data_IF_185654759061
#
_entry.id   IF_185654759061
#
_cell.length_a   1.000
_cell.length_b   1.000
_cell.length_c   1.000
_cell.angle_alpha   90.00
_cell.angle_beta   90.00
_cell.angle_gamma   90.00
#
_symmetry.space_group_name_H-M   'P 1'
#
loop_
_entity.id
_entity.type
_entity.pdbx_description
1 polymer ?
#
# COMPACT_ATOMS: atom_id res chain seq x y z
N UNK A 1 -64.06 -20.08 -115.51
CA UNK A 1 -63.17 -18.91 -114.99
C UNK A 1 -62.33 -19.53 -113.98
N UNK A 2 -60.61 -19.91 -114.55
CA UNK A 2 -59.58 -19.78 -113.92
C UNK A 2 -59.09 -18.75 -112.91
N UNK A 3 -59.36 -18.88 -111.74
CA UNK A 3 -58.50 -17.48 -110.88
C UNK A 3 -56.86 -17.89 -110.71
N UNK A 4 -56.52 -17.36 -111.41
CA UNK A 4 -54.86 -17.23 -111.10
C UNK A 4 -54.31 -16.96 -109.74
N UNK A 5 -53.56 -17.68 -108.83
CA UNK A 5 -52.71 -17.07 -107.82
C UNK A 5 -51.90 -15.73 -107.89
N UNK A 6 -51.99 -14.65 -107.14
CA UNK A 6 -50.97 -13.65 -107.60
C UNK A 6 -49.84 -14.55 -107.62
N UNK A 7 -48.89 -14.23 -108.80
CA UNK A 7 -47.58 -14.10 -108.69
C UNK A 7 -46.93 -12.98 -107.51
N UNK A 8 -46.32 -13.42 -106.33
CA UNK A 8 -45.23 -12.72 -106.39
C UNK A 8 -44.08 -13.05 -106.49
N UNK A 9 -43.06 -11.92 -106.66
CA UNK A 9 -41.80 -12.42 -106.97
C UNK A 9 -40.61 -12.67 -106.54
N UNK A 10 -40.23 -13.38 -106.73
CA UNK A 10 -38.73 -13.97 -106.17
C UNK A 10 -37.83 -13.27 -105.53
N UNK A 11 -37.87 -13.30 -104.46
CA UNK A 11 -37.34 -11.81 -103.90
C UNK A 11 -35.41 -12.84 -103.58
N UNK A 12 -34.19 -12.32 -103.78
CA UNK A 12 -32.96 -12.47 -103.45
C UNK A 12 -32.89 -12.60 -102.08
N UNK A 13 -31.67 -13.47 -101.67
CA UNK A 13 -31.54 -13.90 -100.17
C UNK A 13 -32.15 -12.50 -99.10
N UNK A 14 -30.90 -11.37 -99.29
CA UNK A 14 -31.01 -10.59 -98.77
C UNK A 14 -32.17 -9.31 -98.99
N UNK A 15 -32.76 -9.51 -100.17
CA UNK A 15 -33.94 -8.64 -100.16
C UNK A 15 -35.24 -9.50 -99.50
N UNK A 16 -35.17 -10.15 -99.58
CA UNK A 16 -35.92 -11.27 -98.48
C UNK A 16 -35.89 -11.13 -97.61
N UNK A 17 -34.51 -11.20 -96.73
CA UNK A 17 -33.97 -10.81 -94.87
C UNK A 17 -34.83 -8.96 -94.90
N UNK A 18 -34.78 -8.40 -95.29
CA UNK A 18 -35.22 -7.34 -95.23
C UNK A 18 -36.32 -7.12 -95.43
N UNK A 19 -37.02 -7.81 -96.20
CA UNK A 19 -38.71 -7.48 -96.51
C UNK A 19 -39.62 -8.35 -95.11
N UNK A 20 -38.79 -9.10 -94.60
CA UNK A 20 -39.35 -9.91 -93.43
C UNK A 20 -38.42 -8.92 -91.99
N UNK A 21 -37.49 -8.68 -92.14
CA UNK A 21 -37.61 -7.85 -91.12
C UNK A 21 -38.17 -6.59 -90.66
N UNK A 22 -38.58 -5.94 -91.75
CA UNK A 22 -39.45 -4.91 -92.11
C UNK A 22 -41.04 -5.58 -91.79
N UNK A 23 -41.60 -6.39 -92.23
CA UNK A 23 -42.94 -7.43 -91.21
C UNK A 23 -42.87 -8.02 -89.96
N UNK A 24 -41.81 -8.73 -89.51
CA UNK A 24 -41.26 -8.90 -88.09
C UNK A 24 -39.95 -8.98 -87.71
N UNK A 25 -39.44 -8.39 -86.31
CA UNK A 25 -38.38 -8.46 -85.81
C UNK A 25 -37.26 -9.95 -86.27
N UNK A 26 -36.44 -9.60 -86.61
CA UNK A 26 -35.60 -11.02 -87.12
C UNK A 26 -35.36 -12.15 -86.17
N UNK A 27 -35.80 -11.59 -85.07
CA UNK A 27 -35.79 -12.58 -83.28
C UNK A 27 -37.46 -13.47 -83.76
N UNK A 28 -38.45 -12.92 -84.09
CA UNK A 28 -39.35 -13.38 -84.17
C UNK A 28 -39.96 -14.70 -85.44
N UNK A 29 -38.90 -14.15 -86.36
CA UNK A 29 -39.25 -15.05 -87.52
C UNK A 29 -39.22 -16.43 -87.85
N UNK A 30 -38.54 -17.46 -86.37
CA UNK A 30 -38.56 -18.99 -86.38
C UNK A 30 -39.52 -19.45 -85.93
N UNK A 31 -40.16 -18.44 -85.57
CA UNK A 31 -41.39 -19.06 -85.05
C UNK A 31 -42.91 -18.66 -86.20
N UNK A 32 -43.18 -18.18 -86.92
CA UNK A 32 -43.77 -17.97 -88.11
C UNK A 32 -43.44 -18.62 -89.48
N UNK A 33 -42.66 -19.31 -89.08
CA UNK A 33 -42.31 -20.49 -90.84
C UNK A 33 -42.06 -21.54 -89.87
N UNK A 34 -43.26 -22.55 -90.14
CA UNK A 34 -42.92 -23.67 -89.40
C UNK A 34 -43.75 -25.04 -90.37
N UNK A 35 -42.81 -25.81 -90.74
CA UNK A 35 -43.30 -26.84 -91.52
C UNK A 35 -43.75 -28.35 -90.89
N UNK A 36 -44.76 -28.43 -91.15
CA UNK A 36 -46.27 -29.37 -90.36
C UNK A 36 -45.15 -30.97 -90.05
N UNK A 37 -43.80 -30.62 -91.02
CA UNK A 37 -43.08 -32.10 -90.67
C UNK A 37 -41.52 -32.22 -89.61
N UNK A 38 -41.73 -30.60 -89.85
CA UNK A 38 -40.37 -30.17 -88.37
C UNK A 38 -40.74 -30.36 -87.29
N UNK A 39 -42.14 -30.46 -87.02
CA UNK A 39 -42.97 -30.86 -85.50
C UNK A 39 -42.29 -31.99 -84.50
N UNK A 40 -41.97 -33.42 -85.94
CA UNK A 40 -41.15 -34.25 -84.97
C UNK A 40 -39.84 -34.17 -84.52
N UNK A 41 -39.55 -33.28 -85.18
CA UNK A 41 -37.56 -32.55 -84.84
C UNK A 41 -38.10 -31.55 -83.86
N UNK A 42 -38.94 -31.14 -83.36
CA UNK A 42 -39.29 -30.36 -82.56
C UNK A 42 -39.48 -30.83 -80.90
N UNK A 43 -40.16 -31.98 -81.24
CA UNK A 43 -40.08 -32.96 -79.69
C UNK A 43 -38.68 -33.39 -79.66
N UNK A 44 -37.82 -33.75 -80.88
CA UNK A 44 -36.41 -34.69 -80.54
C UNK A 44 -35.66 -33.60 -80.09
N UNK A 45 -35.55 -31.79 -80.47
CA UNK A 45 -34.39 -31.35 -81.03
C UNK A 45 -34.24 -30.40 -79.63
N UNK A 46 -33.38 -30.48 -78.81
CA UNK A 46 -32.83 -29.98 -77.52
C UNK A 46 -33.87 -28.61 -77.18
N UNK A 47 -34.99 -29.25 -76.29
CA UNK A 47 -36.18 -28.25 -75.57
C UNK A 47 -35.84 -26.82 -75.37
N UNK A 48 -34.27 -26.83 -75.27
CA UNK A 48 -33.97 -25.47 -74.29
C UNK A 48 -33.55 -24.41 -75.34
N UNK A 49 -33.36 -24.93 -76.79
CA UNK A 49 -33.20 -23.28 -77.53
C UNK A 49 -34.50 -22.71 -78.19
N UNK A 50 -35.15 -23.32 -77.65
CA UNK A 50 -36.83 -23.03 -78.82
C UNK A 50 -37.13 -22.50 -77.36
N UNK A 51 -36.92 -22.88 -76.11
CA UNK A 51 -37.77 -22.40 -75.28
C UNK A 51 -36.70 -20.75 -74.54
N UNK A 52 -35.54 -20.80 -74.97
CA UNK A 52 -34.63 -19.56 -74.77
C UNK A 52 -35.24 -18.51 -75.91
N UNK A 53 -35.77 -18.72 -76.83
CA UNK A 53 -36.29 -17.93 -78.08
C UNK A 53 -37.75 -17.30 -77.73
N UNK A 54 -38.63 -18.47 -77.14
CA UNK A 54 -39.61 -18.25 -76.57
C UNK A 54 -39.64 -17.07 -75.03
N UNK A 55 -38.24 -17.18 -74.10
CA UNK A 55 -38.11 -16.26 -73.68
C UNK A 55 -37.91 -14.91 -73.69
N UNK A 56 -37.23 -14.93 -75.23
CA UNK A 56 -37.43 -13.53 -75.93
C UNK A 56 -38.32 -12.50 -76.56
N UNK A 57 -39.22 -13.57 -76.88
CA UNK A 57 -40.43 -12.89 -77.38
C UNK A 57 -41.43 -12.64 -76.18
N UNK A 58 -41.43 -13.37 -74.88
CA UNK A 58 -41.83 -13.06 -73.78
C UNK A 58 -41.44 -11.85 -72.82
N UNK A 59 -40.32 -11.27 -72.98
CA UNK A 59 -39.70 -9.84 -72.32
C UNK A 59 -39.02 -10.55 -70.82
N UNK A 60 -39.32 -11.38 -70.55
CA UNK A 60 -38.74 -12.76 -69.55
C UNK A 60 -37.29 -11.84 -69.55
N UNK A 61 -36.44 -11.70 -70.56
CA UNK A 61 -34.50 -11.28 -70.69
C UNK A 61 -34.95 -10.07 -69.51
N UNK A 62 -35.73 -9.10 -69.64
CA UNK A 62 -35.63 -8.10 -69.12
C UNK A 62 -35.81 -8.05 -67.19
N UNK A 63 -36.43 -9.39 -67.01
CA UNK A 63 -36.43 -9.68 -65.28
C UNK A 63 -34.83 -10.74 -65.46
N UNK A 64 -34.17 -11.19 -66.00
CA UNK A 64 -33.35 -12.05 -66.28
C UNK A 64 -32.00 -10.44 -66.02
N UNK A 65 -31.81 -9.69 -66.99
CA UNK A 65 -30.63 -9.00 -66.90
C UNK A 65 -31.11 -8.20 -65.33
N UNK A 66 -32.29 -7.95 -65.28
CA UNK A 66 -32.05 -7.02 -63.30
C UNK A 66 -31.33 -8.51 -62.10
N UNK A 67 -31.77 -9.53 -62.32
CA UNK A 67 -31.52 -10.55 -61.20
C UNK A 67 -29.97 -10.49 -61.65
N UNK A 68 -29.55 -10.43 -62.69
CA UNK A 68 -27.58 -10.49 -63.33
C UNK A 68 -27.33 -9.19 -62.82
N UNK A 69 -27.89 -8.10 -62.66
CA UNK A 69 -26.93 -6.62 -62.12
C UNK A 69 -27.71 -7.23 -60.38
N UNK A 70 -28.65 -7.54 -59.94
CA UNK A 70 -28.72 -7.61 -58.36
C UNK A 70 -27.74 -8.84 -57.76
N UNK A 71 -27.27 -9.47 -58.47
CA UNK A 71 -25.91 -10.69 -58.48
C UNK A 71 -24.94 -10.19 -58.13
N UNK A 72 -24.70 -8.86 -59.33
CA UNK A 72 -23.27 -8.08 -59.06
C UNK A 72 -23.32 -7.01 -57.63
N UNK A 73 -24.47 -6.28 -57.67
CA UNK A 73 -24.58 -5.36 -56.48
C UNK A 73 -24.30 -6.57 -55.39
N UNK A 74 -25.12 -7.06 -55.19
CA UNK A 74 -24.95 -8.53 -54.00
C UNK A 74 -23.33 -8.91 -53.66
N UNK A 75 -22.46 -9.02 -54.90
CA UNK A 75 -21.45 -9.63 -55.02
C UNK A 75 -20.28 -8.77 -54.45
N UNK A 76 -20.33 -7.37 -54.71
CA UNK A 76 -19.45 -6.12 -54.15
C UNK A 76 -20.02 -5.57 -52.85
N UNK A 77 -20.90 -5.86 -52.40
CA UNK A 77 -21.89 -5.19 -51.09
C UNK A 77 -21.40 -6.33 -50.41
N UNK A 78 -21.41 -7.50 -50.44
CA UNK A 78 -20.95 -8.73 -50.11
C UNK A 78 -19.05 -8.82 -49.55
N UNK A 79 -18.48 -8.66 -50.53
CA UNK A 79 -17.02 -8.18 -50.61
C UNK A 79 -16.64 -6.82 -49.58
N UNK A 80 -17.55 -6.00 -49.57
CA UNK A 80 -17.29 -5.32 -48.22
C UNK A 80 -18.01 -5.66 -47.02
N UNK A 81 -18.31 -6.67 -46.80
CA UNK A 81 -19.13 -7.55 -45.81
C UNK A 81 -18.26 -8.40 -45.01
N UNK A 82 -16.99 -8.64 -45.21
CA UNK A 82 -15.93 -9.50 -44.77
C UNK A 82 -15.67 -8.95 -43.43
N UNK A 83 -16.91 -9.53 -42.32
CA UNK A 83 -16.94 -8.80 -41.12
C UNK A 83 -17.10 -9.78 -39.96
N UNK A 84 -17.15 -10.70 -40.23
CA UNK A 84 -16.90 -12.28 -39.00
C UNK A 84 -15.99 -11.59 -38.34
N UNK A 85 -14.62 -11.63 -38.79
CA UNK A 85 -13.13 -10.94 -38.27
C UNK A 85 -13.56 -9.94 -37.53
N UNK A 86 -13.86 -8.56 -37.85
CA UNK A 86 -14.24 -7.74 -37.16
C UNK A 86 -15.67 -7.82 -35.64
N UNK A 87 -15.79 -8.99 -35.73
CA UNK A 87 -16.87 -9.18 -34.55
C UNK A 87 -16.25 -9.68 -33.34
N UNK A 88 -15.59 -11.00 -34.02
CA UNK A 88 -14.62 -11.56 -33.01
C UNK A 88 -13.19 -10.21 -32.51
N UNK A 89 -12.90 -9.47 -33.40
CA UNK A 89 -12.10 -8.55 -32.73
C UNK A 89 -12.55 -7.99 -31.71
N UNK A 90 -13.76 -7.34 -32.34
CA UNK A 90 -14.95 -6.47 -30.90
C UNK A 90 -14.87 -6.92 -29.79
N UNK A 91 -15.26 -8.46 -29.98
CA UNK A 91 -15.45 -9.32 -28.51
C UNK A 91 -14.06 -9.54 -28.10
N UNK A 92 -12.55 -9.75 -28.47
CA UNK A 92 -11.68 -9.31 -28.29
C UNK A 92 -11.02 -8.49 -27.34
N UNK A 93 -11.39 -7.67 -28.05
CA UNK A 93 -11.43 -5.93 -27.16
C UNK A 93 -11.75 -5.94 -26.08
N UNK A 94 -13.55 -5.99 -26.13
CA UNK A 94 -14.23 -5.77 -25.00
C UNK A 94 -13.51 -6.83 -23.96
N UNK A 95 -13.88 -8.06 -23.99
CA UNK A 95 -13.27 -9.22 -23.27
C UNK A 95 -11.72 -8.57 -22.50
N UNK A 96 -10.63 -8.07 -23.45
CA UNK A 96 -9.66 -7.57 -22.80
C UNK A 96 -9.89 -6.39 -21.98
N UNK A 97 -10.90 -5.50 -22.01
CA UNK A 97 -11.00 -4.46 -21.34
C UNK A 97 -11.91 -4.80 -20.27
N UNK A 98 -12.31 -5.71 -19.98
CA UNK A 98 -13.23 -6.12 -18.89
C UNK A 98 -11.87 -6.76 -17.97
N UNK A 99 -11.03 -7.68 -18.69
CA UNK A 99 -10.14 -8.29 -17.76
C UNK A 99 -9.18 -7.22 -16.96
N UNK A 100 -8.44 -6.43 -17.68
CA UNK A 100 -8.26 -5.50 -17.17
C UNK A 100 -8.68 -4.17 -16.12
N UNK A 101 -9.90 -4.39 -16.30
CA UNK A 101 -11.50 -3.79 -15.29
C UNK A 101 -10.85 -4.49 -14.19
N UNK A 102 -11.04 -6.08 -13.96
CA UNK A 102 -10.69 -6.70 -12.86
C UNK A 102 -9.74 -6.32 -12.17
N UNK A 103 -8.72 -7.34 -13.19
CA UNK A 103 -7.21 -6.59 -12.77
C UNK A 103 -7.25 -4.83 -11.56
N UNK A 104 -7.76 -3.94 -12.52
CA UNK A 104 -7.56 -2.78 -11.39
C UNK A 104 -8.30 -2.67 -10.47
N UNK A 105 -9.15 -3.42 -10.59
CA UNK A 105 -10.12 -3.63 -9.28
C UNK A 105 -9.52 -4.57 -8.23
N UNK A 106 -9.13 -5.77 -8.39
CA UNK A 106 -8.22 -6.74 -7.66
C UNK A 106 -6.87 -5.62 -7.15
N UNK A 107 -6.04 -4.91 -8.03
CA UNK A 107 -4.86 -4.13 -7.28
C UNK A 107 -5.43 -3.16 -6.15
N UNK A 108 -6.71 -1.92 -6.66
CA UNK A 108 -7.41 -1.60 -5.81
C UNK A 108 -7.30 -2.07 -4.18
N UNK A 109 -8.00 -3.46 -4.40
CA UNK A 109 -8.52 -4.03 -2.90
C UNK A 109 -7.16 -4.46 -2.35
N UNK A 110 -6.01 -4.74 -3.21
CA UNK A 110 -4.64 -4.87 -2.48
C UNK A 110 -4.25 -3.63 -1.97
N UNK A 111 -4.04 -2.61 -2.46
CA UNK A 111 -4.06 -1.41 -2.27
C UNK A 111 -4.46 -0.94 -0.64
N UNK A 112 -5.57 -1.03 -0.82
CA UNK A 112 -6.44 -0.66 0.65
C UNK A 112 -6.16 -1.54 1.43
N UNK A 113 -6.10 -2.44 1.55
CA UNK A 113 -5.41 -3.69 2.49
C UNK A 113 -3.87 -3.33 2.90
N UNK A 114 -2.87 -3.26 1.29
CA UNK A 114 -1.53 -2.35 2.27
C UNK A 114 -1.41 -1.21 3.33
N UNK A 115 -2.53 -0.42 2.72
CA UNK A 115 -2.77 1.27 3.66
C UNK A 115 -3.29 0.75 4.57
N UNK A 116 -4.47 -0.37 5.22
CA UNK A 116 -4.48 -0.61 6.59
C UNK A 116 -3.64 -1.00 7.66
N UNK A 117 -2.89 -2.02 6.49
CA UNK A 117 -1.13 -2.51 7.33
C UNK A 117 -0.09 -1.43 7.59
N UNK A 118 -0.05 -0.22 6.98
CA UNK A 118 0.77 0.95 7.07
C UNK A 118 0.65 1.56 7.88
N UNK A 119 -1.23 2.02 8.44
CA UNK A 119 -1.56 2.71 9.28
C UNK A 119 -1.28 2.12 10.63
N UNK A 120 -1.76 0.62 10.58
CA UNK A 120 -1.32 0.25 11.75
C UNK A 120 0.55 -0.03 12.22
N UNK A 121 0.84 -0.33 11.29
CA UNK A 121 2.75 -0.35 11.76
C UNK A 121 2.95 1.09 12.18
N UNK A 122 2.46 2.55 11.70
CA UNK A 122 2.53 3.48 12.40
C UNK A 122 2.31 4.11 13.36
N UNK A 123 0.94 3.37 13.65
CA UNK A 123 0.02 3.27 14.86
C UNK A 123 1.00 2.44 15.90
N UNK A 124 1.88 2.02 15.37
CA UNK A 124 2.82 0.87 16.38
C UNK A 124 4.01 1.55 16.62
N UNK A 125 4.55 2.31 15.43
CA UNK A 125 5.87 3.18 15.64
C UNK A 125 5.84 4.55 16.50
N UNK A 126 4.59 4.71 16.36
CA UNK A 126 3.89 5.64 17.82
C UNK A 126 4.22 5.10 19.16
N UNK A 127 3.28 4.09 19.39
CA UNK A 127 3.03 3.62 20.66
C UNK A 127 4.49 3.42 20.77
N UNK A 128 5.42 2.91 20.28
CA UNK A 128 7.08 2.28 20.60
C UNK A 128 7.60 3.53 20.94
N UNK A 129 7.90 4.29 19.72
CA UNK A 129 8.67 5.82 20.41
C UNK A 129 8.14 6.60 21.64
N UNK A 130 6.62 6.50 21.71
CA UNK A 130 6.63 6.71 23.22
C UNK A 130 7.04 6.13 24.24
N UNK A 131 6.81 5.01 23.89
CA UNK A 131 7.69 4.28 25.54
C UNK A 131 9.03 4.00 25.52
N UNK A 132 9.99 4.37 24.79
CA UNK A 132 11.36 4.46 24.67
C UNK A 132 11.67 5.88 25.46
N UNK A 133 10.78 6.81 25.01
CA UNK A 133 10.32 8.29 25.29
C UNK A 133 9.97 8.25 26.92
N UNK A 134 9.32 7.65 27.37
CA UNK A 134 9.06 6.90 29.03
C UNK A 134 10.11 7.05 29.73
N UNK A 135 10.77 5.58 28.81
CA UNK A 135 12.03 4.60 29.74
C UNK A 135 13.22 6.14 29.68
N UNK A 136 13.62 6.68 28.60
CA UNK A 136 14.36 7.63 28.07
C UNK A 136 14.23 9.04 28.99
N UNK A 137 13.35 9.33 29.86
CA UNK A 137 12.86 10.56 29.97
C UNK A 137 12.61 11.15 31.17
N UNK A 138 12.10 10.07 31.80
CA UNK A 138 11.14 10.41 33.72
C UNK A 138 11.92 9.58 34.78
N UNK A 139 12.28 8.85 34.97
CA UNK A 139 12.68 7.97 36.18
C UNK A 139 14.13 7.94 36.50
N UNK A 140 15.28 8.31 35.54
CA UNK A 140 16.45 7.08 35.84
C UNK A 140 17.65 8.31 36.23
N UNK A 141 17.80 8.86 34.76
CA UNK A 141 19.13 10.11 34.41
C UNK A 141 18.91 11.19 35.34
N UNK A 142 17.91 12.09 34.91
CA UNK A 142 17.31 12.84 36.12
C UNK A 142 17.45 12.95 37.26
N UNK A 143 16.73 11.62 37.59
CA UNK A 143 16.83 11.54 39.31
C UNK A 143 18.15 11.48 39.91
N UNK A 144 18.97 10.20 39.05
CA UNK A 144 20.69 9.83 39.80
C UNK A 144 21.60 10.97 39.17
N UNK A 145 21.13 12.06 38.22
CA UNK A 145 22.62 12.88 38.32
C UNK A 145 21.61 14.24 39.51
N UNK A 146 20.47 14.15 40.20
CA UNK A 146 20.35 14.78 41.17
C UNK A 146 20.46 14.51 42.26
N UNK A 147 20.51 13.07 42.17
CA UNK A 147 21.25 12.51 43.69
C UNK A 147 22.64 12.66 44.23
N UNK A 148 23.59 12.45 42.54
CA UNK A 148 24.62 12.48 42.70
C UNK A 148 24.88 13.96 42.76
N UNK A 149 24.46 15.14 42.01
CA UNK A 149 24.77 16.63 42.93
C UNK A 149 24.50 16.46 44.38
N UNK A 150 23.40 16.43 44.87
CA UNK A 150 23.32 16.35 46.18
C UNK A 150 24.11 15.63 47.05
N UNK A 151 24.47 14.23 46.91
CA UNK A 151 25.77 13.33 47.39
C UNK A 151 26.99 14.28 47.59
N UNK A 152 27.17 14.84 46.26
CA UNK A 152 28.81 15.86 46.20
C UNK A 152 28.32 16.94 47.25
N UNK A 153 27.52 17.65 47.16
CA UNK A 153 27.40 18.51 47.84
C UNK A 153 27.25 18.51 49.89
N UNK A 154 26.87 17.01 50.21
CA UNK A 154 26.80 16.54 51.57
C UNK A 154 28.78 15.98 51.54
N UNK A 155 29.40 15.16 50.75
CA UNK A 155 30.51 15.12 50.80
C UNK A 155 31.49 16.30 50.94
N UNK A 156 31.16 17.33 50.23
CA UNK A 156 31.81 19.02 50.42
C UNK A 156 31.72 19.46 51.76
N UNK A 157 30.34 19.24 52.00
CA UNK A 157 30.38 19.50 53.68
C UNK A 157 30.72 18.98 54.94
N UNK A 158 31.05 17.35 54.87
CA UNK A 158 31.44 16.84 55.78
C UNK A 158 33.12 16.99 55.18
N UNK A 159 33.60 17.00 54.03
CA UNK A 159 35.36 17.85 53.98
C UNK A 159 35.57 19.24 54.75
N UNK A 160 34.76 20.16 54.66
CA UNK A 160 34.77 21.15 55.85
C UNK A 160 34.67 20.73 56.80
N UNK A 161 33.80 20.32 57.41
CA UNK A 161 33.71 20.12 58.82
C UNK A 161 34.72 19.23 59.64
N UNK A 162 35.06 18.02 59.16
CA UNK A 162 36.50 17.65 58.84
C UNK A 162 37.75 18.42 59.40
N UNK A 163 37.91 19.03 58.34
CA UNK A 163 38.95 20.12 58.03
C UNK A 163 38.64 21.00 59.09
N UNK A 164 37.90 21.31 59.48
CA UNK A 164 38.13 22.24 60.67
C UNK A 164 37.97 21.37 61.78
N UNK A 165 37.46 20.20 61.80
CA UNK A 165 37.68 19.26 63.47
C UNK A 165 39.25 18.98 63.22
N UNK A 166 40.02 18.83 62.63
CA UNK A 166 41.24 18.15 62.77
C UNK A 166 42.36 19.34 62.58
N UNK A 167 41.75 20.78 62.33
CA UNK A 167 42.68 21.68 63.19
C UNK A 167 42.93 22.28 64.60
N UNK A 168 41.27 21.49 65.14
CA UNK A 168 40.93 22.00 66.49
C UNK A 168 41.81 20.70 67.40
N UNK A 169 41.75 19.46 66.93
CA UNK A 169 42.25 18.02 67.95
C UNK A 169 43.47 18.06 67.30
N UNK A 170 44.12 18.67 66.63
CA UNK A 170 46.00 18.82 66.55
C UNK A 170 46.82 19.50 67.50
N UNK A 171 45.97 20.36 68.26
CA UNK A 171 46.37 21.35 69.38
C UNK A 171 45.78 20.82 70.59
N UNK A 172 44.26 20.80 70.88
CA UNK A 172 43.83 20.74 72.61
C UNK A 172 42.10 20.64 72.31
N UNK A 173 42.26 19.52 70.89
CA UNK A 173 40.10 19.37 70.93
C UNK A 173 39.68 18.63 72.23
N UNK A 174 40.60 17.97 72.81
CA UNK A 174 39.69 16.88 73.83
C UNK A 174 39.40 18.15 75.10
N UNK A 175 40.69 18.75 75.44
CA UNK A 175 40.00 20.30 76.60
C UNK A 175 39.03 20.63 76.22
N UNK A 176 38.88 20.82 74.76
CA UNK A 176 37.78 21.91 74.64
C UNK A 176 36.36 21.47 74.40
N UNK A 177 36.33 20.27 74.30
CA UNK A 177 35.32 19.30 74.25
C UNK A 177 35.04 19.20 75.68
N UNK A 178 34.93 18.72 76.37
CA UNK A 178 35.03 18.19 77.81
C UNK A 178 35.23 19.60 78.91
N UNK A 179 34.76 20.84 79.03
CA UNK A 179 35.19 21.87 79.61
C UNK A 179 34.70 21.26 81.23
N UNK A 180 33.74 20.88 81.46
CA UNK A 180 33.05 20.19 82.40
C UNK A 180 34.47 19.56 83.33
N UNK A 181 35.04 18.54 82.57
CA UNK A 181 36.17 17.75 83.01
C UNK A 181 37.65 18.66 82.83
N UNK A 182 37.58 19.25 82.50
CA UNK A 182 38.81 20.40 82.76
C UNK A 182 38.41 21.58 83.71
N UNK A 183 37.31 21.64 84.17
CA UNK A 183 37.06 22.88 85.28
C UNK A 183 37.25 21.71 86.75
N UNK A 184 36.81 20.76 86.59
CA UNK A 184 36.88 19.74 88.01
C UNK A 184 38.60 19.54 88.11
N UNK A 185 39.10 19.42 86.73
CA UNK A 185 40.97 18.58 87.08
C UNK A 185 41.20 19.97 87.61
N UNK A 186 41.26 21.02 87.28
CA UNK A 186 41.45 22.48 87.32
C UNK A 186 41.67 22.94 89.30
N UNK A 187 39.81 22.56 89.12
CA UNK A 187 39.73 23.20 91.01
C UNK A 187 40.28 21.98 91.54
N UNK A 188 40.91 20.39 91.24
CA UNK A 188 41.49 19.46 91.87
C UNK A 188 42.87 20.09 91.60
N UNK A 189 43.58 20.68 90.82
CA UNK A 189 45.00 21.02 90.95
C UNK A 189 45.40 22.35 91.89
N UNK A 190 44.51 23.17 91.85
CA UNK A 190 44.79 24.27 92.43
C UNK A 190 44.62 23.80 94.18
N UNK A 191 43.47 22.94 94.43
CA UNK A 191 43.50 22.78 95.67
C UNK A 191 44.90 21.84 96.40
N UNK A 192 45.13 20.91 95.26
CA UNK A 192 46.95 20.32 95.35
C UNK A 192 47.68 21.47 95.70
N UNK A 193 48.19 22.39 94.97
CA UNK A 193 48.78 23.65 94.79
C UNK A 193 48.72 24.48 96.29
N UNK A 194 47.21 24.18 97.05
CA UNK A 194 47.01 25.47 97.99
C UNK A 194 47.36 24.61 99.58
N UNK A 195 47.38 23.43 99.17
CA UNK A 195 47.54 22.53 100.53
C UNK A 195 48.89 22.99 101.12
N UNK A 196 48.81 23.73 102.57
CA UNK A 196 50.10 23.79 102.96
C UNK A 196 50.90 22.25 103.60
N UNK A 197 50.01 20.86 103.63
CA UNK A 197 50.83 19.98 103.95
C UNK A 197 51.85 19.30 103.43
N UNK A 198 51.25 19.81 102.23
CA UNK A 198 52.41 19.02 101.20
C UNK A 198 54.10 19.91 101.16
N UNK A 199 53.76 21.37 101.24
CA UNK A 199 55.42 22.06 101.20
C UNK A 199 55.51 21.69 102.78
N UNK A 200 55.04 21.34 103.66
CA UNK A 200 55.42 20.66 104.87
C UNK A 200 55.96 19.49 105.06
N UNK A 201 55.54 18.16 104.27
CA UNK A 201 55.51 17.26 104.27
C UNK A 201 56.72 16.73 103.07
N UNK A 202 57.01 17.42 101.84
CA UNK A 202 57.98 17.31 100.89
C UNK A 202 59.20 18.06 101.43
N UNK A 203 59.13 19.20 102.71
CA UNK A 203 60.16 19.62 103.16
C UNK A 203 60.65 18.29 104.53
N UNK A 204 59.62 17.42 104.89
CA UNK A 204 60.00 16.68 106.45
C UNK A 204 60.53 15.75 105.66
N UNK A 205 60.37 15.05 104.60
CA UNK A 205 60.41 14.00 103.38
C UNK A 205 61.59 14.10 102.88
N UNK A 206 62.32 15.71 102.36
CA UNK A 206 63.90 15.72 102.06
C UNK A 206 64.40 15.80 103.94
N UNK A 207 64.24 15.88 104.36
CA UNK A 207 64.70 16.54 105.88
C UNK A 207 64.61 14.78 106.15
N UNK A 208 64.26 13.57 106.19
CA UNK A 208 64.15 12.38 107.04
C UNK A 208 65.53 11.60 106.68
N UNK A 209 66.31 11.82 105.19
CA UNK A 209 67.12 11.29 105.05
C UNK A 209 68.48 11.58 105.45
N UNK A 210 68.85 13.33 105.42
CA UNK A 210 69.68 13.86 106.09
C UNK A 210 69.96 13.61 107.65
N UNK A 211 68.70 13.81 108.25
CA UNK A 211 68.66 13.89 109.80
C UNK A 211 69.23 12.48 110.41
N UNK A 212 68.57 11.57 109.55
CA UNK A 212 68.43 9.79 110.21
C UNK A 212 70.24 9.60 110.04
N UNK A 213 71.03 10.33 108.79
CA UNK A 213 72.63 10.03 108.98
C UNK A 213 73.23 10.92 109.66
N UNK A 214 73.17 11.98 110.52
CA UNK A 214 73.63 12.59 111.60
C UNK A 214 74.93 12.08 112.21
N UNK A 215 74.37 10.98 112.76
CA UNK A 215 75.30 10.23 113.67
C UNK A 215 76.10 8.62 112.92
N UNK A 216 75.89 8.92 111.60
CA UNK A 216 76.84 7.96 110.94
C UNK A 216 77.73 8.34 110.05
N UNK A 217 77.73 10.34 109.66
CA UNK A 217 78.42 10.95 108.57
C UNK A 217 78.80 11.65 109.63
N UNK A 218 80.64 12.29 109.24
CA UNK A 218 81.16 13.11 109.92
C UNK A 218 80.87 14.78 110.04
N UNK A 219 81.38 15.75 110.91
CA UNK A 219 82.11 14.79 112.13
C UNK A 219 81.29 14.18 113.23
N UNK A 220 81.87 13.29 114.03
CA UNK A 220 81.63 12.60 115.11
C UNK A 220 81.42 12.98 116.31
N UNK A 221 80.33 13.27 117.60
CA UNK A 221 80.57 13.79 118.41
C UNK A 221 81.64 12.75 119.64
N UNK A 222 82.29 13.95 120.85
CA UNK A 222 83.68 13.57 121.09
C UNK A 222 83.33 11.78 122.49
N UNK A 223 82.22 12.09 122.57
CA UNK A 223 82.03 10.65 122.82
C UNK A 223 81.17 9.71 121.77
N UNK A 224 81.29 8.67 121.61
CA UNK A 224 80.89 7.83 120.79
C UNK A 224 79.60 6.74 121.28
N UNK A 225 78.47 7.17 120.27
CA UNK A 225 77.31 6.31 121.55
C UNK A 225 77.38 5.22 120.72
N UNK A 226 77.32 4.24 121.49
CA UNK A 226 76.94 2.73 121.36
C UNK A 226 75.88 2.13 120.57
N UNK A 227 76.19 1.59 119.50
CA UNK A 227 75.23 1.07 118.45
C UNK A 227 73.78 1.24 118.57
N UNK A 228 73.31 0.76 119.74
CA UNK A 228 71.83 0.36 120.79
C UNK A 228 71.32 2.26 121.25
N UNK A 229 72.32 2.73 121.23
CA UNK A 229 72.01 4.46 121.76
C UNK A 229 71.60 4.74 120.41
N UNK A 230 72.61 4.74 119.10
CA UNK A 230 72.36 5.53 117.70
C UNK A 230 70.96 4.96 117.01
N UNK A 231 70.46 3.72 117.72
CA UNK A 231 69.49 3.08 116.68
C UNK A 231 67.92 4.05 117.69
N UNK A 232 68.34 4.32 118.40
CA UNK A 232 67.25 4.92 119.99
C UNK A 232 67.43 6.15 119.45
N UNK A 233 68.45 6.90 119.26
CA UNK A 233 68.17 8.77 118.98
C UNK A 233 67.81 8.53 117.55
N UNK A 234 68.10 7.74 116.60
CA UNK A 234 67.46 7.63 114.77
C UNK A 234 66.02 7.34 115.14
N UNK A 235 65.83 6.11 116.15
CA UNK A 235 64.20 6.36 116.18
C UNK A 235 63.83 7.27 116.55
N UNK A 236 64.20 8.07 117.79
CA UNK A 236 63.51 9.36 118.42
C UNK A 236 63.41 10.80 117.55
N UNK A 237 64.50 10.69 116.15
CA UNK A 237 63.96 11.19 115.10
C UNK A 237 63.02 11.16 114.30
N UNK A 238 63.25 10.19 114.19
CA UNK A 238 62.25 9.49 113.20
C UNK A 238 60.73 9.75 113.66
N UNK A 239 60.21 9.21 115.39
CA UNK A 239 59.16 9.57 115.72
C UNK A 239 59.17 10.56 116.19
N UNK A 240 59.95 11.44 115.98
CA UNK A 240 59.86 13.15 116.17
C UNK A 240 58.99 13.48 115.39
N UNK A 241 59.77 13.49 113.81
CA UNK A 241 59.10 14.25 112.69
C UNK A 241 58.16 13.46 112.04
N UNK A 242 58.14 12.32 112.68
CA UNK A 242 56.08 11.56 112.39
C UNK A 242 55.39 12.34 113.23
N UNK A 243 55.66 12.64 114.23
CA UNK A 243 54.91 13.40 115.08
C UNK A 243 54.10 15.01 114.60
N UNK A 244 54.92 15.21 113.83
CA UNK A 244 54.95 16.67 112.86
C UNK A 244 54.48 16.27 112.03
N UNK A 245 54.52 15.30 111.12
CA UNK A 245 53.80 15.25 109.72
C UNK A 245 52.26 15.29 110.14
N UNK A 246 52.25 16.44 109.37
CA UNK A 246 50.35 16.45 109.64
C UNK A 246 50.29 15.33 108.37
N UNK A 247 50.06 14.35 108.95
CA UNK A 247 49.04 13.20 107.72
C UNK A 247 47.92 13.76 106.87
N UNK A 248 48.61 14.26 105.72
CA UNK A 248 47.25 14.82 104.71
C UNK A 248 47.36 13.27 103.93
N UNK A 249 45.82 13.45 104.02
CA UNK A 249 45.00 12.03 103.45
C UNK A 249 45.76 10.85 101.99
N UNK A 250 46.49 9.97 102.47
CA UNK A 250 47.31 9.77 101.54
C UNK A 250 47.08 8.25 100.49
N UNK A 251 45.29 8.51 100.55
CA UNK A 251 44.58 7.57 99.88
C UNK A 251 43.98 8.78 98.95
N UNK A 252 44.65 9.25 98.49
CA UNK A 252 44.49 10.15 97.23
C UNK A 252 45.11 10.24 96.20
N UNK A 253 44.72 9.06 95.51
CA UNK A 253 45.23 8.21 93.82
C UNK A 253 46.00 9.42 93.36
N UNK A 254 46.16 10.85 93.56
CA UNK A 254 46.57 11.60 92.54
C UNK A 254 47.37 12.43 93.66
N UNK A 255 49.02 12.62 93.91
CA UNK A 255 49.61 13.48 94.66
C UNK A 255 50.45 13.60 93.60
N UNK A 256 50.03 15.32 93.66
CA UNK A 256 50.64 15.93 92.33
C UNK A 256 51.48 17.10 93.05
N UNK A 257 53.00 17.19 93.23
CA UNK A 257 53.54 17.73 93.63
C UNK A 257 53.37 19.32 93.54
N UNK A 258 53.79 20.19 94.38
CA UNK A 258 52.76 21.59 94.52
C UNK A 258 53.19 22.73 93.93
N UNK A 259 54.14 22.49 92.93
CA UNK A 259 54.98 23.03 91.68
C UNK A 259 54.38 22.88 90.60
N UNK A 260 54.09 21.49 90.31
CA UNK A 260 53.90 20.31 89.21
C UNK A 260 52.15 20.88 89.49
N UNK A 261 51.07 21.09 90.15
CA UNK A 261 50.04 21.46 90.64
C UNK A 261 49.83 22.99 90.17
N UNK A 262 50.41 23.76 90.91
CA UNK A 262 50.62 25.06 89.69
C UNK A 262 50.66 25.22 88.64
N UNK A 263 51.57 24.24 87.78
CA UNK A 263 51.92 24.42 86.18
C UNK A 263 50.49 24.16 85.62
N UNK A 264 49.73 22.70 86.16
CA UNK A 264 48.95 22.03 85.62
C UNK A 264 47.62 23.19 85.77
N UNK A 265 47.41 24.17 87.04
CA UNK A 265 46.34 24.36 86.98
C UNK A 265 46.56 25.96 86.31
N UNK A 266 47.12 26.49 85.92
CA UNK A 266 47.61 27.42 85.00
C UNK A 266 47.89 26.67 83.59
N UNK A 267 47.58 25.46 82.83
CA UNK A 267 47.70 25.47 81.83
C UNK A 267 46.42 25.22 81.41
N UNK A 268 45.31 24.07 82.12
CA UNK A 268 44.32 23.86 82.63
C UNK A 268 43.09 25.23 82.58
N UNK A 269 43.47 26.73 83.02
CA UNK A 269 42.72 28.11 83.25
C UNK A 269 42.50 28.40 81.60
N UNK A 270 43.42 28.48 81.02
CA UNK A 270 43.31 28.57 79.86
C UNK A 270 42.18 28.05 78.72
N UNK A 271 41.69 26.89 78.96
CA UNK A 271 40.19 26.40 78.91
C UNK A 271 39.20 26.27 79.44
N UNK A 272 38.92 27.42 80.80
CA UNK A 272 37.75 27.64 80.83
C UNK A 272 36.65 27.67 80.00
N UNK A 273 35.35 27.45 80.43
CA UNK A 273 34.24 27.76 79.32
C UNK A 273 33.81 28.88 79.04
N UNK A 274 34.32 30.17 79.08
CA UNK A 274 34.27 31.34 79.39
C UNK A 274 35.19 32.46 77.92
N UNK A 275 35.99 30.99 77.94
CA UNK A 275 37.36 31.70 76.81
C UNK A 275 37.52 30.89 75.43
N UNK A 276 36.58 29.60 75.20
CA UNK A 276 36.65 29.14 74.06
C UNK A 276 34.82 28.33 73.70
N UNK A 277 34.38 28.44 72.25
CA UNK A 277 33.53 28.34 72.24
C UNK A 277 33.32 27.19 72.01
N UNK A 278 33.27 25.71 72.84
CA UNK A 278 32.83 24.39 72.90
C UNK A 278 31.57 23.89 71.63
N UNK A 279 30.46 25.04 71.88
CA UNK A 279 29.06 25.09 70.88
C UNK A 279 29.89 24.76 69.47
N UNK A 280 30.76 25.88 68.71
CA UNK A 280 31.24 25.35 67.40
C UNK A 280 32.19 23.92 66.66
N UNK A 281 32.41 23.60 67.79
CA UNK A 281 33.07 22.18 67.44
C UNK A 281 31.98 21.08 67.46
N UNK A 282 30.97 21.26 68.79
CA UNK A 282 30.04 20.49 68.81
C UNK A 282 28.72 20.33 67.71
N UNK A 283 28.62 21.55 67.18
CA UNK A 283 27.87 21.72 66.07
C UNK A 283 28.25 21.30 64.64
N UNK A 284 30.11 21.41 64.59
CA UNK A 284 30.88 20.79 63.33
C UNK A 284 31.30 19.21 63.39
N UNK A 285 30.80 18.58 64.94
CA UNK A 285 30.97 16.95 64.76
C UNK A 285 29.44 16.52 64.32
N UNK A 286 27.93 17.37 64.95
CA UNK A 286 26.89 16.66 64.31
C UNK A 286 26.48 16.95 62.87
N UNK A 287 27.60 18.45 62.43
CA UNK A 287 27.62 18.43 60.63
C UNK A 287 27.98 17.07 59.88
N UNK A 288 28.87 16.81 60.62
CA UNK A 288 29.78 15.64 60.42
C UNK A 288 29.18 14.03 60.14
N UNK A 289 28.75 14.29 61.48
CA UNK A 289 27.49 12.18 61.48
C UNK A 289 25.90 12.61 60.67
N UNK A 290 25.39 13.72 60.51
CA UNK A 290 24.68 14.17 59.96
C UNK A 290 24.92 14.02 58.05
N UNK A 291 25.82 14.71 57.71
CA UNK A 291 26.44 14.76 56.27
C UNK A 291 27.10 13.13 55.87
N UNK A 292 27.38 12.13 57.09
CA UNK A 292 28.07 10.98 56.94
C UNK A 292 26.73 10.00 56.49
N UNK A 293 25.40 10.35 57.54
CA UNK A 293 24.49 9.55 57.27
C UNK A 293 23.23 9.74 56.04
N UNK A 294 23.66 11.06 55.67
CA UNK A 294 23.02 11.21 54.27
C UNK A 294 23.43 10.86 53.25
N UNK A 295 24.83 10.75 53.40
CA UNK A 295 25.56 10.53 52.12
C UNK A 295 25.42 8.76 51.90
N UNK A 296 25.11 8.10 53.17
CA UNK A 296 25.30 6.10 53.28
C UNK A 296 23.55 6.07 52.67
N UNK A 297 22.49 7.19 52.81
CA UNK A 297 21.26 7.41 52.64
C UNK A 297 21.39 7.18 51.00
N UNK A 298 21.79 8.24 50.55
CA UNK A 298 21.46 8.44 49.20
C UNK A 298 22.74 7.73 48.33
N UNK A 299 23.53 6.96 48.97
CA UNK A 299 24.79 6.31 47.90
C UNK A 299 23.74 4.92 47.65
N UNK A 300 22.88 4.21 48.96
CA UNK A 300 21.75 3.25 48.79
C UNK A 300 20.73 3.89 47.64
N UNK A 301 20.29 4.94 47.93
CA UNK A 301 19.19 5.23 46.71
C UNK A 301 20.07 5.28 45.21
N UNK A 302 21.44 5.46 45.22
CA UNK A 302 21.31 5.66 43.95
C UNK A 302 21.82 4.26 43.49
N UNK A 303 22.24 3.35 44.47
CA UNK A 303 22.45 1.61 44.22
C UNK A 303 21.18 1.08 43.70
N UNK A 304 19.82 1.44 44.45
CA UNK A 304 19.34 0.83 43.69
C UNK A 304 18.58 1.20 42.19
N UNK A 305 18.46 2.57 42.14
CA UNK A 305 18.49 2.76 41.05
C UNK A 305 19.35 2.82 39.99
N UNK A 306 20.64 2.21 39.98
CA UNK A 306 21.46 1.59 38.90
C UNK A 306 21.14 0.47 38.78
N UNK A 307 20.69 -1.14 39.83
CA UNK A 307 19.96 -1.70 39.48
C UNK A 307 18.89 -1.96 38.53
N UNK A 308 17.83 -1.01 38.97
CA UNK A 308 16.74 -1.01 37.97
C UNK A 308 17.02 -0.54 36.47
N UNK A 309 18.45 0.35 36.41
CA UNK A 309 18.85 0.75 35.03
C UNK A 309 18.98 -0.56 33.90
N UNK A 310 19.90 -1.66 34.38
CA UNK A 310 20.64 -2.67 33.39
C UNK A 310 19.26 -3.37 33.03
N UNK A 311 18.34 -3.52 33.77
CA UNK A 311 17.12 -4.06 32.97
C UNK A 311 16.56 -3.46 32.15
N UNK A 312 16.56 -1.83 32.81
CA UNK A 312 15.47 -0.88 31.84
C UNK A 312 16.15 -0.55 30.75
N UNK A 313 17.59 -0.70 30.69
CA UNK A 313 18.62 -0.66 29.19
C UNK A 313 18.40 -1.89 28.42
N UNK A 314 18.27 -3.28 29.01
CA UNK A 314 17.68 -4.16 28.06
C UNK A 314 16.64 -4.16 27.17
N UNK A 315 15.62 -3.90 27.98
CA UNK A 315 14.19 -3.67 27.57
C UNK A 315 13.99 -2.13 26.95
N UNK A 316 14.85 -0.81 26.69
CA UNK A 316 15.19 -0.33 25.68
C UNK A 316 15.85 -0.66 24.67
N UNK A 317 16.76 -1.51 24.47
CA UNK A 317 17.12 -1.93 23.63
C UNK A 317 16.61 -2.84 22.90
N UNK A 318 15.74 -3.49 23.29
CA UNK A 318 14.51 -4.54 22.68
C UNK A 318 13.65 -3.79 22.09
N UNK A 319 13.17 -2.89 22.56
CA UNK A 319 12.40 -1.64 22.33
C UNK A 319 13.06 -1.24 20.82
N UNK A 320 14.36 -0.76 20.60
CA UNK A 320 15.00 0.05 19.46
C UNK A 320 15.11 -1.15 18.41
N UNK A 321 15.30 -2.48 18.51
CA UNK A 321 15.16 -3.27 17.54
C UNK A 321 13.58 -3.32 16.98
N UNK A 322 12.51 -3.98 17.93
CA UNK A 322 11.33 -3.93 17.31
C UNK A 322 11.12 -2.52 16.32
N UNK A 323 11.39 -1.25 17.00
CA UNK A 323 11.14 -0.15 16.51
C UNK A 323 11.92 0.02 15.09
N UNK A 324 13.21 -0.62 14.92
CA UNK A 324 14.11 -0.68 13.46
C UNK A 324 13.67 -1.65 12.59
N UNK A 325 13.03 -2.85 13.28
CA UNK A 325 12.15 -3.52 12.27
C UNK A 325 10.82 -2.92 12.03
N UNK A 326 10.24 -2.62 12.61
CA UNK A 326 8.70 -2.17 12.06
C UNK A 326 8.60 -0.51 11.23
N UNK A 327 9.88 0.02 10.81
CA UNK A 327 10.32 0.81 10.29
C UNK A 327 10.55 0.40 8.89
N UNK A 328 11.66 -1.01 8.96
CA UNK A 328 11.93 -1.35 7.77
C UNK A 328 10.91 -2.05 6.91
N UNK A 329 10.19 -2.43 8.26
CA UNK A 329 8.70 -3.38 6.95
C UNK A 329 7.84 -1.82 6.38
N UNK A 330 7.85 -0.79 7.41
CA UNK A 330 6.84 -0.16 6.94
C UNK A 330 7.23 0.74 5.76
N UNK A 331 8.59 0.51 5.24
CA UNK A 331 9.25 0.94 4.00
C UNK A 331 8.88 0.00 2.71
N UNK A 332 8.94 -1.23 2.99
CA UNK A 332 8.54 -2.44 2.31
C UNK A 332 7.23 -2.06 1.96
N UNK A 333 6.46 -2.09 3.19
CA UNK A 333 5.17 -1.70 2.88
C UNK A 333 4.44 -0.22 1.52
N UNK A 334 5.61 0.79 1.95
CA UNK A 334 5.45 1.73 1.15
C UNK A 334 6.02 1.60 -0.61
N UNK A 335 6.93 0.76 -0.64
CA UNK A 335 7.11 0.33 -2.08
C UNK A 335 6.75 -0.32 -2.17
N UNK A 336 5.51 -1.34 -1.64
CA UNK A 336 4.75 -2.25 -2.52
C UNK A 336 3.60 -1.47 -3.12
N UNK A 337 3.01 -0.24 -2.75
CA UNK A 337 2.04 0.42 -2.52
C UNK A 337 2.15 1.03 -4.14
N UNK A 338 3.77 1.68 -4.06
CA UNK A 338 4.19 2.32 -5.16
C UNK A 338 4.54 1.39 -6.38
N UNK A 339 4.45 0.22 -6.18
CA UNK A 339 4.44 -0.87 -7.41
C UNK A 339 3.03 -1.11 -7.79
N UNK A 340 2.06 -1.40 -7.11
CA UNK A 340 0.58 -1.47 -7.30
C UNK A 340 0.18 -0.45 -7.75
N UNK A 341 0.76 1.04 -7.09
CA UNK A 341 0.35 2.29 -8.30
C UNK A 341 0.43 2.47 -9.58
N UNK A 342 1.75 2.48 -9.14
CA UNK A 342 2.39 1.56 -11.22
C UNK A 342 1.82 0.92 -12.03
N UNK A 343 1.63 -0.08 -11.34
CA UNK A 343 0.75 -1.30 -12.34
C UNK A 343 -0.36 -0.84 -12.74
N UNK A 344 -1.27 -0.85 -11.38
CA UNK A 344 -2.45 0.33 -12.16
C UNK A 344 -2.27 1.42 -12.92
N UNK A 345 -1.49 2.31 -12.87
CA UNK A 345 -1.58 3.62 -14.18
C UNK A 345 -0.76 2.99 -15.10
N UNK A 346 -0.15 1.91 -15.31
CA UNK A 346 0.19 1.14 -16.77
C UNK A 346 -1.36 0.58 -16.80
N UNK A 347 -1.94 -0.21 -16.14
CA UNK A 347 -2.93 -0.64 -16.57
C UNK A 347 -4.04 0.19 -17.67
N UNK A 348 -4.90 1.42 -16.94
CA UNK A 348 -5.05 2.53 -17.25
C UNK A 348 -4.68 3.15 -18.45
N UNK A 349 -3.62 3.09 -18.86
CA UNK A 349 -2.81 4.16 -20.29
C UNK A 349 -3.34 2.84 -20.84
N UNK A 350 -3.31 1.77 -21.08
CA UNK A 350 -4.02 0.83 -21.63
C UNK A 350 -5.26 1.00 -22.69
N UNK A 351 -6.93 1.37 -21.36
CA UNK A 351 -7.71 1.77 -21.57
C UNK A 351 -7.79 2.99 -22.92
N UNK A 352 -7.20 4.13 -23.19
CA UNK A 352 -7.23 4.99 -23.40
C UNK A 352 -7.42 4.28 -25.68
N UNK A 353 -6.08 3.52 -25.81
CA UNK A 353 -6.56 3.15 -26.87
C UNK A 353 -7.67 2.15 -27.20
N UNK A 354 -7.57 1.38 -26.52
CA UNK A 354 -8.83 0.35 -26.01
C UNK A 354 -10.22 0.85 -26.31
N UNK A 355 -10.61 1.97 -25.70
CA UNK A 355 -11.94 2.76 -25.92
C UNK A 355 -11.80 3.00 -27.58
N UNK A 356 -10.90 4.07 -27.71
CA UNK A 356 -11.06 4.11 -29.72
C UNK A 356 -11.19 3.15 -30.31
N UNK A 357 -10.10 2.33 -30.13
CA UNK A 357 -10.05 0.79 -30.72
C UNK A 357 -12.25 0.27 -30.89
N UNK A 358 -12.45 0.19 -29.99
CA UNK A 358 -13.83 -0.30 -29.38
C UNK A 358 -14.73 0.57 -30.10
N UNK A 359 -14.71 1.64 -30.10
CA UNK A 359 -15.68 2.41 -30.85
C UNK A 359 -15.16 2.47 -31.93
N UNK A 360 -14.24 2.35 -32.55
CA UNK A 360 -13.93 2.17 -33.59
C UNK A 360 -13.90 0.61 -34.51
N UNK A 361 -14.28 -0.08 -33.83
CA UNK A 361 -15.15 -1.46 -34.54
C UNK A 361 -16.71 -1.60 -34.07
N UNK A 362 -16.89 -0.77 -33.40
CA UNK A 362 -18.72 -0.59 -32.64
C UNK A 362 -19.20 -0.21 -34.55
N UNK A 363 -18.17 1.54 -34.68
CA UNK A 363 -18.77 1.75 -36.12
C UNK A 363 -18.99 0.97 -37.00
N UNK A 364 -17.83 -0.01 -37.34
CA UNK A 364 -17.82 -0.18 -38.47
C UNK A 364 -18.71 -1.70 -38.37
N UNK A 365 -19.08 -2.48 -37.22
CA UNK A 365 -20.25 -3.62 -36.62
C UNK A 365 -21.72 -2.83 -37.77
N UNK A 366 -21.72 -1.72 -37.14
CA UNK A 366 -23.27 -1.05 -36.63
C UNK A 366 -23.52 -0.59 -38.46
N UNK A 367 -22.31 -0.14 -39.32
CA UNK A 367 -22.16 0.14 -40.53
C UNK A 367 -22.55 -1.44 -41.49
N UNK A 368 -22.14 -2.32 -40.69
CA UNK A 368 -22.12 -3.97 -41.16
C UNK A 368 -24.29 -4.32 -40.95
N UNK A 369 -24.39 -3.91 -40.13
CA UNK A 369 -25.81 -4.45 -39.76
C UNK A 369 -26.66 -3.85 -40.35
N UNK A 370 -26.36 -2.54 -40.74
CA UNK A 370 -26.76 -1.48 -42.29
C UNK A 370 -26.74 -2.16 -43.32
N UNK A 371 -25.27 -2.48 -43.84
CA UNK A 371 -25.61 -3.28 -44.88
C UNK A 371 -26.00 -4.78 -45.42
N UNK A 372 -26.28 -5.48 -43.92
CA UNK A 372 -26.56 -6.94 -43.74
C UNK A 372 -28.35 -6.38 -43.87
N UNK A 373 -28.72 -5.66 -43.39
CA UNK A 373 -30.30 -5.66 -43.94
C UNK A 373 -30.45 -4.80 -45.23
N UNK A 374 -29.49 -4.29 -46.10
CA UNK A 374 -29.86 -4.13 -47.43
C UNK A 374 -29.43 -5.16 -48.25
N UNK A 375 -28.34 -5.86 -47.75
CA UNK A 375 -28.75 -7.45 -48.91
C UNK A 375 -29.38 -8.50 -47.72
N UNK A 376 -30.10 -8.74 -47.52
CA UNK A 376 -31.64 -9.02 -47.09
C UNK A 376 -32.50 -8.30 -47.48
N UNK A 377 -32.86 -8.02 -48.00
CA UNK A 377 -33.48 -6.66 -48.71
C UNK A 377 -33.38 -7.35 -50.45
N UNK A 378 -31.70 -6.93 -50.45
CA UNK A 378 -32.06 -7.72 -52.02
C UNK A 378 -32.22 -9.06 -52.66
N UNK A 379 -31.64 -10.04 -50.97
CA UNK A 379 -32.42 -11.23 -51.34
C UNK A 379 -33.85 -11.16 -51.57
N UNK A 380 -34.75 -10.85 -50.63
CA UNK A 380 -35.58 -10.90 -50.83
C UNK A 380 -36.50 -10.15 -51.95
N UNK A 381 -35.98 -9.25 -52.84
CA UNK A 381 -36.42 -8.98 -53.97
C UNK A 381 -35.94 -9.92 -55.14
N UNK A 382 -34.98 -10.50 -55.07
CA UNK A 382 -34.68 -11.93 -55.92
C UNK A 382 -35.61 -12.68 -55.91
N UNK A 383 -35.83 -13.32 -54.68
CA UNK A 383 -37.22 -14.09 -54.30
C UNK A 383 -38.28 -13.94 -55.40
N UNK A 384 -38.70 -12.57 -54.70
CA UNK A 384 -39.84 -12.12 -55.88
C UNK A 384 -39.77 -11.74 -57.05
N UNK A 385 -38.73 -11.55 -57.64
CA UNK A 385 -39.09 -11.28 -58.97
C UNK A 385 -38.41 -12.93 -60.09
N UNK A 386 -37.62 -13.82 -59.03
CA UNK A 386 -37.94 -15.75 -59.22
C UNK A 386 -39.18 -16.02 -59.44
N UNK A 387 -40.23 -15.48 -58.13
CA UNK A 387 -41.61 -15.93 -58.41
C UNK A 387 -42.56 -15.91 -59.41
N UNK A 388 -42.08 -14.29 -59.38
CA UNK A 388 -42.74 -13.24 -61.06
C UNK A 388 -42.37 -14.11 -61.81
N UNK A 389 -41.10 -14.29 -62.53
CA UNK A 389 -40.66 -15.25 -63.29
C UNK A 389 -41.47 -16.48 -63.90
N UNK A 390 -41.68 -17.37 -62.48
CA UNK A 390 -42.25 -18.82 -62.45
C UNK A 390 -43.84 -18.51 -62.92
N UNK A 391 -44.52 -17.45 -62.36
CA UNK A 391 -45.80 -17.12 -62.87
C UNK A 391 -46.15 -16.83 -64.20
N UNK A 392 -44.78 -15.73 -64.44
CA UNK A 392 -45.23 -15.60 -65.86
C UNK A 392 -45.05 -17.11 -67.50
N UNK A 393 -43.94 -17.95 -66.66
CA UNK A 393 -44.05 -19.30 -67.35
C UNK A 393 -44.96 -20.18 -67.05
N UNK A 394 -45.52 -20.15 -66.27
CA UNK A 394 -46.79 -20.93 -65.72
C UNK A 394 -48.03 -20.74 -66.02
N UNK A 395 -48.24 -19.30 -66.63
CA UNK A 395 -49.21 -18.56 -67.31
C UNK A 395 -49.34 -18.88 -69.02
N UNK A 396 -48.17 -18.78 -69.33
CA UNK A 396 -47.63 -19.00 -70.76
C UNK A 396 -47.82 -20.29 -71.19
N UNK A 397 -47.17 -21.42 -70.17
CA UNK A 397 -47.35 -22.78 -70.29
C UNK A 397 -48.89 -23.32 -70.41
N UNK A 398 -49.98 -22.68 -70.04
CA UNK A 398 -51.15 -22.67 -69.60
C UNK A 398 -51.53 -22.04 -71.33
N UNK A 399 -51.59 -21.30 -71.61
CA UNK A 399 -51.48 -20.19 -72.88
C UNK A 399 -51.40 -21.43 -74.00
N UNK A 400 -50.25 -21.83 -74.11
CA UNK A 400 -49.57 -22.29 -75.00
C UNK A 400 -50.00 -23.88 -75.26
N UNK A 401 -50.50 -24.44 -74.09
CA UNK A 401 -51.41 -25.65 -74.07
C UNK A 401 -52.83 -26.08 -74.54
N UNK A 402 -53.09 -24.49 -74.36
CA UNK A 402 -54.54 -23.98 -74.99
C UNK A 402 -54.82 -23.75 -76.31
N UNK A 403 -53.89 -23.19 -76.74
CA UNK A 403 -54.02 -23.02 -78.08
C UNK A 403 -53.04 -24.21 -79.00
N UNK A 404 -52.39 -24.85 -78.61
CA UNK A 404 -51.52 -26.23 -79.41
C UNK A 404 -53.12 -27.10 -79.48
N UNK A 405 -53.92 -27.50 -78.55
CA UNK A 405 -55.11 -28.23 -78.28
C UNK A 405 -56.01 -27.84 -79.28
N UNK A 406 -56.22 -26.49 -79.21
CA UNK A 406 -57.30 -25.95 -80.05
C UNK A 406 -56.74 -26.13 -81.36
N UNK A 407 -55.45 -25.95 -82.21
CA UNK A 407 -55.11 -26.60 -83.59
C UNK A 407 -55.45 -27.99 -83.88
N UNK A 408 -55.09 -28.58 -83.01
CA UNK A 408 -54.90 -29.89 -83.21
C UNK A 408 -56.18 -30.38 -82.70
N UNK A 409 -57.63 -30.17 -82.25
CA UNK A 409 -59.04 -30.04 -82.66
C UNK A 409 -59.42 -29.43 -83.87
N UNK A 410 -58.85 -28.19 -84.34
CA UNK A 410 -59.44 -27.94 -85.91
C UNK A 410 -58.93 -29.08 -86.72
N UNK A 411 -57.44 -29.32 -86.83
CA UNK A 411 -56.92 -30.48 -88.02
C UNK A 411 -57.78 -31.76 -87.44
N UNK A 412 -57.80 -32.49 -86.55
CA UNK A 412 -58.78 -33.55 -86.59
C UNK A 412 -60.13 -32.97 -86.74
N UNK A 413 -60.57 -32.40 -86.68
CA UNK A 413 -62.27 -32.35 -87.27
C UNK A 413 -62.55 -31.70 -88.61
N UNK A 414 -61.25 -31.97 -89.26
CA UNK A 414 -61.53 -31.67 -90.83
C UNK A 414 -62.20 -30.32 -91.15
N UNK A 415 -62.82 -29.54 -90.44
CA UNK A 415 -63.70 -28.41 -90.46
C UNK A 415 -62.56 -27.58 -90.83
N UNK A 416 -62.68 -26.37 -91.77
CA UNK A 416 -62.41 -25.26 -91.94
C UNK A 416 -62.45 -24.14 -90.94
N UNK A 417 -62.87 -24.22 -89.63
CA UNK A 417 -63.05 -23.22 -88.38
C UNK A 417 -62.20 -22.14 -88.85
N UNK A 418 -62.82 -20.94 -88.17
CA UNK A 418 -62.10 -19.96 -88.77
C UNK A 418 -61.63 -20.11 -87.12
N UNK A 419 -59.89 -20.01 -87.27
CA UNK A 419 -58.70 -19.94 -85.79
C UNK A 419 -59.30 -18.35 -85.52
N UNK A 420 -58.99 -17.68 -84.38
CA UNK A 420 -59.37 -16.37 -83.66
C UNK A 420 -58.10 -16.20 -82.96
N UNK A 421 -56.89 -15.73 -83.22
CA UNK A 421 -55.66 -15.32 -82.55
C UNK A 421 -55.96 -14.28 -81.39
N UNK A 422 -56.31 -14.30 -80.51
CA UNK A 422 -55.79 -13.82 -79.44
C UNK A 422 -55.23 -13.30 -78.63
N UNK A 423 -53.79 -13.14 -79.72
CA UNK A 423 -52.19 -12.94 -79.20
C UNK A 423 -52.35 -11.44 -78.80
N UNK A 424 -51.87 -11.00 -77.48
CA UNK A 424 -52.44 -10.07 -77.53
C UNK A 424 -50.68 -9.10 -78.81
N UNK A 425 -51.32 -8.56 -79.51
CA UNK A 425 -50.42 -8.10 -80.71
C UNK A 425 -49.27 -7.08 -80.18
N UNK A 426 -50.59 -6.17 -79.27
CA UNK A 426 -49.48 -4.82 -78.61
C UNK A 426 -48.13 -5.35 -77.39
N UNK A 427 -47.65 -6.16 -78.08
CA UNK A 427 -46.18 -6.46 -77.36
C UNK A 427 -45.42 -6.33 -78.18
N UNK A 428 -45.48 -6.10 -79.73
CA UNK A 428 -44.69 -5.70 -80.79
C UNK A 428 -44.84 -4.19 -80.93
N UNK A 429 -44.54 -3.36 -81.43
CA UNK A 429 -44.27 -2.22 -82.20
C UNK A 429 -45.30 -1.73 -82.82
N UNK A 430 -45.99 -1.11 -83.09
CA UNK A 430 -47.12 -0.29 -84.00
C UNK A 430 -47.16 -0.62 -85.57
N UNK A 431 -46.20 -0.26 -86.16
CA UNK A 431 -45.59 -0.19 -87.43
C UNK A 431 -45.57 -1.95 -87.67
N UNK A 432 -44.98 -3.16 -87.14
CA UNK A 432 -45.09 -3.88 -86.97
C UNK A 432 -46.05 -4.83 -87.58
N UNK A 433 -47.04 -4.47 -85.97
CA UNK A 433 -48.47 -4.86 -85.85
C UNK A 433 -49.09 -4.80 -87.21
N UNK A 434 -49.03 -3.31 -88.06
CA UNK A 434 -50.19 -3.02 -88.92
C UNK A 434 -49.66 -3.83 -90.79
N UNK A 435 -48.60 -4.10 -90.37
CA UNK A 435 -47.44 -4.88 -91.60
C UNK A 435 -48.62 -6.30 -91.53
N UNK A 436 -48.47 -6.92 -90.52
CA UNK A 436 -48.55 -8.30 -90.32
C UNK A 436 -49.73 -8.67 -90.49
N UNK A 437 -50.85 -7.77 -90.10
CA UNK A 437 -52.73 -7.77 -90.29
C UNK A 437 -52.19 -7.37 -91.78
N UNK A 438 -52.07 -7.01 -92.25
CA UNK A 438 -51.76 -6.63 -94.33
C UNK A 438 -51.42 -7.97 -94.56
N UNK A 439 -50.34 -8.60 -94.22
CA UNK A 439 -49.73 -9.32 -94.88
C UNK A 439 -51.07 -10.92 -94.61
N UNK A 440 -51.63 -10.84 -93.45
CA UNK A 440 -52.69 -12.21 -92.96
C UNK A 440 -53.45 -12.17 -93.53
N UNK A 441 -54.31 -11.12 -94.31
CA UNK A 441 -55.48 -11.00 -94.53
C UNK A 441 -55.17 -11.14 -96.23
N UNK A 442 -54.10 -10.88 -96.67
CA UNK A 442 -53.54 -11.40 -98.13
C UNK A 442 -53.41 -13.29 -98.27
N UNK A 443 -52.78 -14.30 -97.37
CA UNK A 443 -52.66 -15.37 -97.52
C UNK A 443 -53.22 -16.39 -97.75
N UNK A 444 -54.09 -16.32 -96.65
CA UNK A 444 -55.01 -16.87 -95.93
C UNK A 444 -56.63 -16.90 -96.85
N UNK A 445 -56.92 -17.89 -97.40
CA UNK A 445 -58.07 -18.23 -97.64
C UNK A 445 -59.38 -18.56 -97.33
N UNK A 446 -58.76 -18.77 -96.00
CA UNK A 446 -59.63 -19.10 -94.78
C UNK A 446 -60.47 -18.06 -94.12
N UNK A 447 -61.59 -17.56 -93.50
CA UNK A 447 -62.09 -16.68 -92.47
C UNK A 447 -61.39 -16.94 -91.37
N UNK A 448 -60.31 -15.62 -91.52
CA UNK A 448 -59.33 -15.76 -90.17
C UNK A 448 -59.73 -14.39 -89.19
N UNK A 449 -60.08 -14.34 -88.00
CA UNK A 449 -60.83 -13.80 -87.05
C UNK A 449 -59.03 -13.08 -86.37
N UNK A 450 -58.87 -12.26 -86.31
CA UNK A 450 -57.61 -11.66 -85.35
C UNK A 450 -58.49 -10.49 -84.55
N UNK A 451 -58.17 -11.20 -83.31
CA UNK A 451 -58.75 -10.08 -82.36
C UNK A 451 -57.47 -8.88 -81.47
N UNK A 452 -57.06 -7.73 -82.06
CA UNK A 452 -56.31 -6.98 -81.22
C UNK A 452 -57.04 -6.67 -79.88
N UNK A 453 -56.11 -7.02 -78.96
CA UNK A 453 -56.80 -6.46 -77.18
C UNK A 453 -56.59 -4.93 -77.20
N UNK A 454 -56.56 -4.47 -78.94
CA UNK A 454 -56.14 -2.46 -78.39
C UNK A 454 -57.62 -2.29 -79.15
N UNK A 455 -58.74 -2.09 -79.08
CA UNK A 455 -60.08 -1.80 -79.14
C UNK A 455 -60.84 -1.38 -80.37
N UNK A 456 -59.93 -2.55 -81.70
CA UNK A 456 -60.60 -2.22 -83.00
C UNK A 456 -60.64 -3.79 -83.22
N UNK A 457 -61.86 -4.32 -83.12
CA UNK A 457 -62.73 -5.49 -83.61
C UNK A 457 -62.39 -4.95 -85.42
N UNK A 458 -61.68 -5.84 -86.44
CA UNK A 458 -61.93 -6.09 -87.70
C UNK A 458 -61.53 -7.41 -88.02
#
# INVERSE_FOLDING_TARGET
>A
MTVQAPHNPEFSKDEAQQYLSRLLPLDYIPFFFFDAEEVGYLAEANRNQTIEKMEQLLNIRSVDNVQECLKQIRRDWNRQALRAEAQQELLNAEHRRETLNLLISEREQEREQVFGDIDESEAEIRRLQHKIRLLRGAGSIEGAARLDAEKRKEEENLAVALSALSSVFENDGIFRITPQLTQKAMLAAESCASSQGNVTSELLASLKGPLTEIFTIPPYPDNRLNDSQKQFYQARILKLLESHDVNVDRDSLFQIGTGRAKRLANLLAAYQPEQIASETIRENIACALKAEKTIMTLENQLQNVRQISEDDKMRLEQLERVLAQTQDDLLNKRDRTRKIETDMANARREFGPLIKQIESLQQKTKESHAAKNRLNLLDNMRQLLDAYKQQIKIKMREQLAATALLWALQDVSGRKLPVIFDTPLGRIDRQHQDNLLTLAGSKYKCNTMIRCCNGKEI
#
